data_IF_265890635380
#
_entry.id   IF_265890635380
#
_cell.length_a   1.000
_cell.length_b   1.000
_cell.length_c   1.000
_cell.angle_alpha   90.00
_cell.angle_beta   90.00
_cell.angle_gamma   90.00
#
_symmetry.space_group_name_H-M   'P 1'
#
loop_
_entity.id
_entity.type
_entity.pdbx_description
1 polymer ?
#
# COMPACT_ATOMS: atom_id res chain seq x y z
N UNK A 1 -4.68 -3.79 -16.48
CA UNK A 1 -5.29 -3.79 -15.96
C UNK A 1 -4.75 -5.71 -14.76
N UNK A 2 -3.11 -6.04 -15.21
CA UNK A 2 -2.81 -6.95 -14.55
C UNK A 2 -2.23 -6.90 -13.24
N UNK A 3 -2.74 -6.05 -11.91
CA UNK A 3 -2.10 -5.62 -10.63
C UNK A 3 -3.31 -6.22 -9.95
N UNK A 4 -4.48 -6.27 -10.36
CA UNK A 4 -5.60 -6.33 -9.59
C UNK A 4 -5.90 -7.81 -8.96
N UNK A 5 -5.68 -8.80 -9.67
CA UNK A 5 -5.74 -10.08 -9.40
C UNK A 5 -4.91 -11.12 -8.41
N UNK A 6 -5.63 -10.59 -6.85
CA UNK A 6 -5.36 -11.34 -5.54
C UNK A 6 -5.24 -9.91 -5.03
N UNK A 7 -5.57 -8.85 -4.95
CA UNK A 7 -5.50 -7.26 -3.95
C UNK A 7 -6.58 -7.14 -3.63
N UNK A 8 -7.85 -7.34 -4.10
CA UNK A 8 -9.24 -7.78 -3.41
C UNK A 8 -9.09 -7.99 -1.95
N UNK A 9 -8.66 -9.11 -1.67
CA UNK A 9 -9.35 -10.05 -0.70
C UNK A 9 -7.98 -8.67 0.66
N UNK A 10 -6.96 -8.79 0.41
CA UNK A 10 -5.94 -7.51 1.01
C UNK A 10 -6.92 -6.32 1.33
N UNK A 11 -7.12 -5.75 0.47
CA UNK A 11 -8.25 -4.40 0.89
C UNK A 11 -9.33 -4.74 1.36
N UNK A 12 -9.66 -5.80 1.06
CA UNK A 12 -11.10 -5.95 2.00
C UNK A 12 -11.14 -6.36 3.50
N UNK A 13 -10.16 -7.18 3.57
CA UNK A 13 -9.63 -7.49 4.96
C UNK A 13 -9.29 -6.85 5.95
N UNK A 14 -9.03 -5.64 5.27
CA UNK A 14 -8.24 -4.13 6.25
C UNK A 14 -8.92 -3.13 5.79
N UNK A 15 -10.53 -3.13 5.07
CA UNK A 15 -11.59 -2.48 5.08
C UNK A 15 -11.33 -1.31 4.36
N UNK A 16 -10.31 -1.11 3.35
CA UNK A 16 -9.86 -0.21 2.10
C UNK A 16 -10.71 -0.37 0.80
N UNK A 17 -11.42 -1.65 0.85
CA UNK A 17 -11.84 -1.77 -0.24
C UNK A 17 -12.48 -0.82 -1.54
N UNK A 18 -12.85 -0.26 -0.95
CA UNK A 18 -13.52 1.31 -1.66
C UNK A 18 -12.38 2.25 -1.87
N UNK A 19 -11.05 2.33 -1.43
CA UNK A 19 -9.86 2.92 -1.93
C UNK A 19 -8.94 2.10 -3.07
N UNK A 20 -9.49 0.89 -3.25
CA UNK A 20 -8.50 0.04 -3.92
C UNK A 20 -8.40 0.74 -5.62
N UNK A 21 -9.16 1.05 -6.04
CA UNK A 21 -8.64 1.74 -7.75
C UNK A 21 -8.31 3.06 -6.91
N UNK A 22 -8.01 3.76 -6.34
CA UNK A 22 -6.61 5.38 -6.00
C UNK A 22 -5.73 4.52 -6.02
N UNK A 23 -5.65 3.21 -5.06
CA UNK A 23 -4.11 2.71 -4.87
C UNK A 23 -3.57 2.04 -6.16
N UNK A 24 -4.23 1.31 -6.97
CA UNK A 24 -3.76 0.53 -8.13
C UNK A 24 -3.63 1.99 -9.04
N UNK A 25 -3.99 3.04 -9.43
CA UNK A 25 -3.42 4.10 -9.68
C UNK A 25 -2.41 5.18 -9.16
N UNK A 26 -2.00 5.11 -8.06
CA UNK A 26 -1.02 5.76 -7.60
C UNK A 26 0.07 4.80 -7.58
N UNK A 27 0.24 3.35 -7.13
CA UNK A 27 1.07 2.42 -7.49
C UNK A 27 1.52 2.81 -8.95
N UNK A 28 0.56 2.33 -9.85
CA UNK A 28 0.83 2.81 -11.48
C UNK A 28 1.91 3.87 -11.70
N UNK A 29 0.94 4.54 -11.07
CA UNK A 29 1.71 6.24 -11.54
C UNK A 29 3.42 6.72 -11.21
N UNK A 30 3.63 5.62 -10.07
CA UNK A 30 4.80 5.90 -9.45
C UNK A 30 5.78 4.32 -9.93
N UNK A 31 5.19 3.48 -10.44
CA UNK A 31 5.98 2.49 -10.79
C UNK A 31 5.95 1.48 -10.12
N UNK A 32 5.23 1.13 -8.89
CA UNK A 32 5.18 0.40 -8.11
C UNK A 32 4.55 -1.28 -8.05
N UNK A 33 5.29 -2.28 -8.09
CA UNK A 33 4.49 -3.49 -8.17
C UNK A 33 3.67 -4.94 -7.22
N UNK A 34 2.91 -5.17 -7.18
CA UNK A 34 2.08 -5.80 -6.51
C UNK A 34 2.52 -6.06 -4.59
N UNK A 35 4.24 -6.89 -4.79
CA UNK A 35 4.32 -6.74 -3.20
C UNK A 35 4.34 -5.47 -3.07
N UNK A 36 5.15 -4.15 -3.61
CA UNK A 36 4.92 -3.05 -2.82
C UNK A 36 3.38 -2.94 -2.34
N UNK A 37 2.55 -2.76 -3.25
CA UNK A 37 1.30 -2.62 -2.72
C UNK A 37 0.42 -3.56 -1.47
N UNK A 38 0.60 -4.65 -1.38
CA UNK A 38 0.53 -5.86 -0.82
C UNK A 38 0.73 -4.92 1.06
N UNK A 39 2.44 -4.82 0.98
CA UNK A 39 3.16 -4.45 2.21
C UNK A 39 2.64 -3.16 2.89
N UNK A 40 2.36 -2.15 1.65
CA UNK A 40 2.20 -0.56 1.95
C UNK A 40 0.60 -0.49 2.55
N UNK A 41 -0.45 -1.32 2.09
CA UNK A 41 -1.45 -1.40 2.74
C UNK A 41 -1.76 -2.34 3.96
N UNK A 42 -0.97 -2.80 4.20
CA UNK A 42 -0.63 -3.53 5.75
C UNK A 42 0.08 -2.53 6.83
N UNK A 43 0.82 -1.60 6.16
CA UNK A 43 1.22 -0.24 6.62
C UNK A 43 0.46 0.83 7.13
N UNK A 44 -0.41 1.02 6.10
CA UNK A 44 -1.25 2.01 5.80
C UNK A 44 -2.24 1.37 7.25
N UNK A 45 -2.60 0.43 7.78
CA UNK A 45 -3.62 -0.14 8.36
C UNK A 45 -3.21 -0.31 10.06
N UNK A 46 -1.66 -0.22 10.21
CA UNK A 46 -0.99 0.10 11.26
C UNK A 46 -1.17 1.37 11.67
N UNK A 47 -0.90 2.26 10.63
CA UNK A 47 -1.13 4.16 10.74
C UNK A 47 -2.32 4.30 11.23
N UNK A 48 -3.28 3.88 10.39
CA UNK A 48 -4.68 4.21 10.63
C UNK A 48 -5.18 3.70 12.09
N UNK A 49 -4.84 2.29 12.67
CA UNK A 49 -4.69 2.32 14.28
C UNK A 49 -4.62 3.02 15.04
N UNK A 50 -3.12 3.69 14.68
CA UNK A 50 -2.78 5.02 15.63
C UNK A 50 -3.31 6.15 15.70
N UNK A 51 -3.07 6.19 14.64
CA UNK A 51 -3.47 7.79 13.61
C UNK A 51 -4.61 7.61 13.02
N UNK A 52 -5.86 7.82 12.99
CA UNK A 52 -7.11 7.93 12.02
C UNK A 52 -6.90 8.61 11.69
N UNK A 53 -7.83 9.34 10.25
CA UNK A 53 -7.93 10.57 9.32
C UNK A 53 -9.46 11.13 10.36
N UNK A 54 -9.04 12.19 10.79
CA UNK A 54 -9.81 13.11 11.47
C UNK A 54 -11.13 13.86 10.63
N UNK A 55 -10.85 14.18 9.22
CA UNK A 55 -11.51 13.80 7.97
C UNK A 55 -11.35 13.51 6.84
N UNK A 56 -10.80 14.16 5.77
CA UNK A 56 -10.89 13.25 4.35
C UNK A 56 -9.72 11.92 4.63
N UNK A 57 -10.50 10.82 4.83
CA UNK A 57 -10.17 9.44 4.45
C UNK A 57 -9.33 9.40 3.61
N UNK A 58 -9.99 9.25 2.13
CA UNK A 58 -9.10 9.29 0.76
C UNK A 58 -7.82 10.07 0.68
N UNK A 59 -8.20 11.49 1.05
CA UNK A 59 -6.95 12.53 1.05
C UNK A 59 -6.00 11.76 2.21
N UNK A 60 -5.69 11.34 3.31
CA UNK A 60 -5.46 11.06 3.96
C UNK A 60 -4.31 9.39 3.64
N UNK A 61 -5.49 8.65 3.04
CA UNK A 61 -5.25 7.27 2.64
C UNK A 61 -4.06 7.73 1.27
N UNK A 62 -4.67 8.56 0.55
CA UNK A 62 -3.55 8.83 -1.28
C UNK A 62 -2.24 9.17 -0.21
N UNK A 63 -2.16 10.34 1.01
CA UNK A 63 -0.75 10.94 1.42
C UNK A 63 -0.41 9.40 2.42
N UNK A 64 -0.86 8.71 2.81
CA UNK A 64 0.33 7.54 3.79
C UNK A 64 0.32 6.68 2.95
N UNK A 65 -0.40 6.17 2.08
CA UNK A 65 -0.06 5.10 0.86
C UNK A 65 1.03 5.53 0.26
N UNK A 66 1.27 6.13 -0.87
CA UNK A 66 2.31 7.03 -1.13
C UNK A 66 3.80 6.39 -0.25
N UNK A 67 3.27 7.46 0.84
CA UNK A 67 5.10 7.13 1.91
C UNK A 67 4.92 5.89 2.24
N UNK A 68 4.43 4.90 2.35
CA UNK A 68 4.01 3.19 2.35
C UNK A 68 4.74 2.52 1.61
N UNK A 69 4.46 3.23 0.11
CA UNK A 69 5.02 2.38 -0.89
C UNK A 69 6.39 2.81 -0.87
N UNK A 70 6.87 3.91 -0.94
CA UNK A 70 8.07 3.85 -0.79
C UNK A 70 8.86 3.30 0.32
N UNK A 71 8.46 3.12 2.30
CA UNK A 71 8.84 1.94 2.35
C UNK A 71 9.04 0.52 2.01
N UNK A 72 7.81 0.41 1.65
CA UNK A 72 7.67 -1.12 1.44
C UNK A 72 8.71 -1.80 0.07
N UNK A 73 9.29 -0.50 -0.54
CA UNK A 73 10.25 -0.84 -1.40
C UNK A 73 11.60 -0.58 -0.97
N UNK A 74 11.89 -0.30 -0.14
CA UNK A 74 13.18 0.02 0.72
C UNK A 74 13.08 -1.33 1.47
N UNK A 75 11.99 -2.08 2.09
CA UNK A 75 12.02 -3.11 2.79
C UNK A 75 12.56 -4.43 2.11
N UNK A 76 11.63 -4.21 0.82
CA UNK A 76 11.11 -5.60 -0.18
C UNK A 76 13.59 -5.62 -0.88
N UNK A 77 14.22 -4.31 -1.09
CA UNK A 77 15.13 -4.03 -1.72
C UNK A 77 16.27 -4.80 -0.70
N UNK A 78 16.02 -4.39 0.58
CA UNK A 78 16.59 -4.77 1.91
C UNK A 78 16.77 -6.38 1.92
N UNK A 79 15.58 -6.88 2.08
CA UNK A 79 15.30 -8.04 1.94
C UNK A 79 15.64 -9.06 1.18
N UNK A 80 15.68 -8.42 0.31
CA UNK A 80 16.43 -9.05 -1.43
C UNK A 80 18.24 -8.92 -1.38
N UNK A 81 18.72 -8.05 -0.55
CA UNK A 81 20.12 -7.97 -0.51
C UNK A 81 20.37 -8.78 1.18
N UNK A 82 19.98 -9.31 1.98
CA UNK A 82 20.38 -9.50 2.91
C UNK A 82 19.91 -11.44 2.59
N UNK A 83 19.29 -12.11 1.49
CA UNK A 83 18.74 -13.22 0.77
C UNK A 83 20.06 -13.64 0.11
N UNK A 84 20.82 -13.00 -0.46
CA UNK A 84 21.57 -13.31 -1.23
C UNK A 84 23.04 -12.71 -0.91
N UNK A 85 23.46 -12.57 0.57
CA UNK A 85 24.51 -12.99 1.46
C UNK A 85 24.76 -14.40 1.83
#
# INVERSE_FOLDING_TARGET
MHLERGLDDYFSTIGFFDLLPLALRLADQAGYGKDEIVEAICKVVDKHRVFPPSSNRTAWFAKVFQEKLGEARADILRRNYLRNL
#
